data_IF_928915907863
#
_entry.id   IF_928915907863
#
_cell.length_a   1.000
_cell.length_b   1.000
_cell.length_c   1.000
_cell.angle_alpha   90.00
_cell.angle_beta   90.00
_cell.angle_gamma   90.00
#
_symmetry.space_group_name_H-M   'P 1'
#
loop_
_entity.id
_entity.type
_entity.pdbx_description
1 polymer ?
#
# COMPACT_ATOMS: atom_id res chain seq x y z
N UNK A 1 4.09 -17.74 -3.30
CA UNK A 1 3.92 -16.64 -3.52
C UNK A 1 4.15 -16.08 -4.91
N UNK A 2 2.91 -14.95 -4.96
CA UNK A 2 3.13 -14.64 -6.55
C UNK A 2 3.76 -13.35 -6.55
N UNK A 3 4.55 -13.52 -7.39
CA UNK A 3 5.73 -11.87 -7.78
C UNK A 3 5.58 -11.75 -8.73
N UNK A 4 4.16 -11.70 -9.67
CA UNK A 4 3.86 -11.09 -10.98
C UNK A 4 3.61 -9.83 -9.83
N UNK A 5 3.80 -8.79 -11.05
CA UNK A 5 3.02 -7.73 -10.65
C UNK A 5 2.51 -6.79 -11.72
N UNK A 6 1.90 -6.23 -11.74
CA UNK A 6 0.65 -5.59 -12.81
C UNK A 6 0.63 -4.13 -12.62
N UNK A 7 0.82 -3.85 -13.44
CA UNK A 7 0.99 -2.10 -14.25
C UNK A 7 -0.01 -1.41 -13.70
N UNK A 8 -1.39 -2.00 -14.33
CA UNK A 8 -2.55 -1.47 -13.67
C UNK A 8 -3.60 -2.67 -13.73
N UNK A 9 -4.24 -2.24 -12.96
CA UNK A 9 -5.46 -3.30 -12.55
C UNK A 9 -6.89 -2.43 -12.39
N UNK A 10 -8.14 -3.33 -13.48
CA UNK A 10 -9.29 -3.03 -12.39
C UNK A 10 -9.70 -2.61 -10.98
N UNK A 11 -9.17 -1.83 -10.40
CA UNK A 11 -9.57 -1.66 -9.06
C UNK A 11 -10.88 -1.34 -8.77
N UNK A 12 -11.73 -1.12 -7.47
CA UNK A 12 -12.34 -0.37 -6.97
C UNK A 12 -12.11 1.42 -6.83
N UNK A 13 -12.70 2.31 -7.47
CA UNK A 13 -12.55 3.25 -7.30
C UNK A 13 -13.35 3.66 -6.03
N UNK A 14 -13.03 4.09 -5.13
CA UNK A 14 -14.22 5.22 -4.33
C UNK A 14 -14.29 6.59 -4.43
N UNK A 15 -15.64 6.84 -4.51
CA UNK A 15 -16.24 8.09 -4.75
C UNK A 15 -15.98 8.78 -4.30
N UNK A 16 -14.83 9.35 -3.81
CA UNK A 16 -13.89 10.34 -3.09
C UNK A 16 -13.98 11.61 -3.33
N UNK A 17 -14.06 12.77 -2.81
CA UNK A 17 -13.53 14.41 -3.54
C UNK A 17 -12.11 14.17 -2.93
N UNK A 18 -11.10 14.65 -3.74
CA UNK A 18 -9.88 15.46 -3.52
C UNK A 18 -9.91 16.40 -2.24
N UNK A 19 -9.87 16.19 -0.87
CA UNK A 19 -10.05 17.71 -0.60
C UNK A 19 -8.44 17.86 0.64
N UNK A 20 -7.45 16.63 0.60
CA UNK A 20 -6.63 16.67 1.47
C UNK A 20 -5.17 17.71 0.65
N UNK A 21 -4.59 18.26 0.87
CA UNK A 21 -3.26 18.90 0.48
C UNK A 21 -1.92 18.21 0.29
N UNK A 22 -1.88 17.27 1.27
CA UNK A 22 -0.79 16.68 1.98
C UNK A 22 -0.88 15.46 2.34
N UNK A 23 -0.03 14.45 2.43
CA UNK A 23 -0.28 13.14 2.91
C UNK A 23 -0.39 13.08 4.53
N UNK A 24 -0.71 12.17 4.98
CA UNK A 24 -0.42 11.96 7.09
C UNK A 24 0.87 12.18 6.82
N UNK A 25 1.24 12.69 7.93
CA UNK A 25 2.41 12.74 8.89
C UNK A 25 2.90 11.83 9.11
N UNK A 26 3.91 11.37 9.19
CA UNK A 26 4.57 10.15 9.71
C UNK A 26 6.07 10.25 10.43
N UNK A 27 6.92 9.24 11.03
CA UNK A 27 8.05 9.51 11.94
C UNK A 27 8.88 8.51 10.87
N UNK A 28 8.89 7.64 10.12
CA UNK A 28 9.48 6.55 9.58
C UNK A 28 8.92 5.99 8.54
N UNK A 29 10.14 5.43 7.80
CA UNK A 29 10.17 4.68 6.60
C UNK A 29 8.67 4.18 6.08
N UNK A 30 8.56 2.56 7.24
CA UNK A 30 7.31 2.24 7.09
C UNK A 30 6.61 2.41 8.55
N UNK A 31 5.13 2.86 8.41
CA UNK A 31 4.29 3.67 9.03
C UNK A 31 2.74 2.66 9.37
N UNK A 32 2.70 2.11 10.30
CA UNK A 32 1.24 1.43 10.90
C UNK A 32 0.61 2.60 11.05
N UNK A 33 -0.79 2.28 10.14
CA UNK A 33 -1.86 3.34 9.91
C UNK A 33 -3.24 2.75 9.94
N UNK A 34 -3.99 3.65 10.79
CA UNK A 34 -5.32 2.61 10.70
C UNK A 34 -6.24 2.89 9.54
N UNK A 35 -7.74 2.48 9.52
CA UNK A 35 -8.32 2.47 8.39
C UNK A 35 -9.07 3.68 8.17
N UNK A 36 -8.69 4.79 9.44
CA UNK A 36 -9.41 5.99 8.82
C UNK A 36 -8.15 6.90 8.48
N UNK A 37 -6.98 6.77 8.40
CA UNK A 37 -5.71 6.84 7.89
C UNK A 37 -5.68 6.65 6.44
N UNK A 38 -5.68 5.21 6.03
CA UNK A 38 -5.55 4.92 5.11
C UNK A 38 -6.95 5.46 4.08
N UNK A 39 -7.95 6.04 4.63
CA UNK A 39 -9.02 6.68 3.92
C UNK A 39 -8.31 7.70 3.51
N UNK A 40 -7.55 8.68 4.08
CA UNK A 40 -7.18 9.97 3.68
C UNK A 40 -6.09 9.79 2.12
N UNK A 41 -5.45 8.46 2.32
CA UNK A 41 -4.96 8.00 0.84
C UNK A 41 -5.73 8.52 -0.17
N UNK A 42 -6.72 8.17 -0.35
CA UNK A 42 -8.10 8.31 -1.15
C UNK A 42 -8.64 9.92 -1.41
N UNK A 43 -8.16 10.37 -0.13
CA UNK A 43 -8.79 11.89 -0.36
C UNK A 43 -7.71 12.92 -0.72
N UNK A 44 -6.45 12.94 -1.17
CA UNK A 44 -5.33 13.56 -1.57
C UNK A 44 -4.80 13.69 -2.89
N UNK A 45 -4.30 14.87 -3.84
CA UNK A 45 -3.96 14.20 -4.92
C UNK A 45 -1.75 13.66 -4.97
N UNK A 46 -1.87 13.68 -3.56
CA UNK A 46 -0.10 13.01 -3.85
C UNK A 46 -0.30 11.79 -3.41
N UNK A 47 0.90 11.26 -4.51
CA UNK A 47 1.22 9.58 -4.49
C UNK A 47 1.90 9.27 -3.43
N UNK A 48 0.54 8.14 -3.20
CA UNK A 48 1.62 7.37 -1.83
C UNK A 48 1.87 5.91 -2.16
N UNK A 49 2.18 4.77 -1.17
CA UNK A 49 2.44 3.61 -1.44
C UNK A 49 1.76 3.24 -0.18
N UNK A 50 0.56 2.08 0.03
CA UNK A 50 0.21 1.03 0.88
C UNK A 50 0.69 -0.26 0.46
N UNK A 51 0.86 -0.52 1.56
CA UNK A 51 1.32 -2.33 2.04
C UNK A 51 -0.26 -2.56 2.79
N UNK A 52 -0.21 -3.95 2.27
CA UNK A 52 -1.28 -4.33 2.97
C UNK A 52 -0.99 -6.16 3.46
N UNK A 53 -1.05 -5.57 5.05
CA UNK A 53 -0.56 -7.32 5.97
C UNK A 53 -1.82 -7.66 6.98
N UNK A 54 -1.55 -9.03 6.79
CA UNK A 54 -2.16 -9.38 8.58
C UNK A 54 -1.02 -10.17 9.34
N UNK A 55 -1.27 -10.23 10.70
CA UNK A 55 -0.74 -11.21 11.47
C UNK A 55 -0.98 -12.50 11.25
N UNK A 56 0.29 -13.61 11.33
CA UNK A 56 0.29 -14.73 11.48
C UNK A 56 0.83 -15.19 9.21
N UNK A 57 1.22 -13.95 8.52
CA UNK A 57 1.09 -14.66 7.57
C UNK A 57 3.17 -14.53 7.16
N UNK A 58 3.15 -16.16 6.84
CA UNK A 58 4.20 -15.91 6.49
C UNK A 58 5.56 -15.20 5.76
N UNK A 59 4.59 -15.01 4.47
CA UNK A 59 5.14 -14.18 3.66
C UNK A 59 5.22 -12.66 3.75
N UNK A 60 4.07 -12.38 4.83
CA UNK A 60 4.32 -10.79 5.12
C UNK A 60 5.52 -10.87 5.93
N UNK A 61 6.11 -11.67 6.46
CA UNK A 61 7.32 -11.89 8.07
C UNK A 61 8.18 -11.82 7.00
N UNK A 62 8.41 -12.37 5.55
CA UNK A 62 9.43 -12.51 4.82
C UNK A 62 9.65 -11.12 4.03
N UNK A 63 8.55 -10.70 4.01
CA UNK A 63 8.60 -9.46 2.75
C UNK A 63 9.04 -8.19 3.57
N UNK A 64 8.33 -8.19 4.77
CA UNK A 64 8.60 -7.00 5.25
C UNK A 64 10.28 -6.53 5.93
N UNK A 65 11.10 -6.85 6.35
CA UNK A 65 12.26 -6.72 6.41
C UNK A 65 12.99 -6.32 5.27
N UNK A 66 12.83 -7.20 4.08
CA UNK A 66 13.34 -6.82 2.44
C UNK A 66 12.27 -5.26 1.99
N UNK A 67 11.07 -4.91 2.42
CA UNK A 67 10.42 -3.44 1.75
C UNK A 67 11.19 -2.35 2.63
N UNK A 68 11.49 -3.05 4.16
CA UNK A 68 12.18 -1.95 4.69
C UNK A 68 13.28 -1.04 4.67
N UNK A 69 14.53 -2.49 4.01
CA UNK A 69 15.84 -2.20 3.20
C UNK A 69 15.24 -1.44 2.11
N UNK A 70 14.77 -1.69 1.04
CA UNK A 70 14.26 -1.57 0.11
C UNK A 70 14.11 0.45 -0.22
N UNK A 71 13.06 0.77 0.83
CA UNK A 71 12.38 2.17 1.08
C UNK A 71 13.58 2.59 1.62
N UNK A 72 13.87 2.11 2.50
CA UNK A 72 15.47 2.88 3.61
C UNK A 72 16.26 3.27 2.23
N UNK A 73 16.64 2.79 1.65
CA UNK A 73 17.72 2.93 0.63
C UNK A 73 16.87 4.49 -0.32
N UNK A 74 16.08 3.84 -0.81
CA UNK A 74 14.99 4.97 -1.53
C UNK A 74 14.96 6.06 -0.75
N UNK A 75 15.13 6.62 0.65
CA UNK A 75 14.72 7.00 1.09
C UNK A 75 12.86 7.86 0.83
N UNK A 76 12.23 6.19 0.81
CA UNK A 76 10.93 7.04 0.59
C UNK A 76 9.92 6.00 1.66
N UNK A 77 8.75 7.18 2.00
CA UNK A 77 8.43 6.50 3.40
C UNK A 77 6.54 6.32 2.16
N UNK A 78 6.17 5.22 3.16
CA UNK A 78 4.97 4.34 2.96
C UNK A 78 4.38 3.47 4.51
N UNK A 79 2.64 3.91 3.93
CA UNK A 79 1.94 3.10 4.83
C UNK A 79 1.36 2.28 5.03
N UNK A 80 1.32 1.18 5.86
CA UNK A 80 1.33 -0.31 6.38
C UNK A 80 -0.39 -0.66 7.15
N UNK A 81 -1.39 -1.09 6.50
CA UNK A 81 -2.69 -1.33 6.93
C UNK A 81 -2.74 -2.31 7.45
N UNK A 82 -2.61 -3.06 8.74
CA UNK A 82 -2.50 -4.56 9.06
C UNK A 82 -4.42 -4.90 9.27
N UNK A 83 -4.59 -5.45 8.37
CA UNK A 83 -5.98 -6.23 8.49
C UNK A 83 -6.43 -6.43 9.49
N UNK A 84 -5.65 -7.52 10.23
CA UNK A 84 -6.09 -7.72 11.44
C UNK A 84 -6.74 -6.69 12.72
N UNK A 85 -6.38 -5.80 12.71
CA UNK A 85 -7.12 -4.59 13.67
C UNK A 85 -8.03 -3.87 12.85
N UNK A 86 -8.68 -4.89 11.88
CA UNK A 86 -9.73 -3.77 11.68
C UNK A 86 -10.92 -4.38 12.05
N UNK A 87 -12.37 -3.82 12.03
CA UNK A 87 -13.55 -4.16 12.59
C UNK A 87 -14.07 -4.65 11.58
N UNK A 88 -15.63 -5.68 11.29
CA UNK A 88 -15.44 -6.38 10.22
C UNK A 88 -16.54 -5.20 9.33
N UNK A 89 -16.65 -4.23 9.80
CA UNK A 89 -17.77 -3.51 8.89
C UNK A 89 -16.13 -2.40 8.14
N UNK A 90 -15.12 -2.30 8.64
CA UNK A 90 -13.88 -1.92 7.95
C UNK A 90 -13.08 -2.56 7.29
N UNK A 91 -13.52 -3.95 7.53
CA UNK A 91 -13.03 -4.67 6.18
C UNK A 91 -14.11 -4.97 4.94
N UNK A 92 -15.11 -4.73 5.45
CA UNK A 92 -16.38 -4.81 4.28
C UNK A 92 -16.19 -3.46 3.95
N UNK A 93 -15.84 -2.01 4.22
CA UNK A 93 -15.59 -1.11 3.51
C UNK A 93 -14.49 -0.95 2.94
N UNK A 94 -13.27 -1.64 3.19
CA UNK A 94 -12.20 -1.74 2.88
C UNK A 94 -12.03 -2.02 1.24
N UNK A 95 -13.07 -2.87 0.63
CA UNK A 95 -13.42 -3.26 -0.49
C UNK A 95 -14.08 -2.46 -1.42
N UNK A 96 -14.18 -1.23 -0.86
CA UNK A 96 -14.78 -0.04 -1.64
C UNK A 96 -13.27 0.94 -1.84
N UNK A 97 -12.06 0.79 -1.91
CA UNK A 97 -10.68 0.97 -1.96
C UNK A 97 -10.18 0.68 -2.70
N UNK A 98 -9.61 -1.15 -2.05
CA UNK A 98 -8.66 -1.37 -2.76
C UNK A 98 -9.62 -3.15 -3.40
N UNK A 99 -8.87 -4.04 -3.93
CA UNK A 99 -8.96 -5.10 -4.36
C UNK A 99 -7.60 -6.05 -4.32
N UNK A 100 -7.63 -7.27 -3.39
CA UNK A 100 -6.02 -8.00 -3.55
C UNK A 100 -6.86 -9.34 -2.94
N UNK A 101 -6.04 -10.38 -3.16
CA UNK A 101 -6.67 -11.79 -3.06
C UNK A 101 -5.57 -12.47 -2.12
N UNK A 102 -4.75 -11.76 -1.56
CA UNK A 102 -4.02 -11.93 -0.49
C UNK A 102 -2.87 -11.23 0.27
N UNK A 103 -2.19 -11.28 1.39
CA UNK A 103 -1.16 -10.56 1.71
C UNK A 103 0.40 -11.34 1.76
N UNK A 104 0.95 -10.45 1.50
CA UNK A 104 1.40 -8.97 1.53
C UNK A 104 1.05 -8.57 0.37
N UNK A 105 0.30 -7.49 -0.16
CA UNK A 105 0.15 -6.92 -1.55
C UNK A 105 0.46 -5.21 -1.26
N UNK A 106 1.12 -4.57 -2.05
CA UNK A 106 1.43 -3.45 -2.49
C UNK A 106 0.94 -2.20 -3.48
N UNK A 107 0.29 -1.76 -3.08
CA UNK A 107 -0.47 -0.85 -3.79
C UNK A 107 0.50 0.74 -3.78
N UNK A 108 0.25 1.39 -5.07
CA UNK A 108 0.80 2.84 -5.63
C UNK A 108 -1.22 3.54 -5.72
N UNK A 109 -0.80 4.57 -4.87
CA UNK A 109 -2.18 5.62 -4.34
C UNK A 109 -2.07 6.49 -5.61
N UNK A 110 -2.62 7.30 -6.34
CA UNK A 110 -2.14 8.44 -6.98
C UNK A 110 -3.83 9.56 -7.57
N UNK A 111 -3.34 10.67 -7.22
CA UNK A 111 -4.89 11.38 -7.19
C UNK A 111 -6.22 10.73 -6.98
N UNK A 112 -6.25 9.72 -5.95
CA UNK A 112 -7.07 9.34 -4.46
C UNK A 112 -7.67 7.92 -5.85
N UNK A 113 -7.05 7.15 -6.31
CA UNK A 113 -6.93 5.92 -7.14
C UNK A 113 -5.57 5.09 -6.93
N UNK A 114 -6.02 3.65 -6.81
CA UNK A 114 -4.61 2.54 -7.10
C UNK A 114 -4.47 2.65 -8.22
N UNK A 115 -3.51 3.25 -8.57
CA UNK A 115 -3.21 2.73 -10.35
C UNK A 115 -1.81 1.60 -10.55
N UNK A 116 -1.22 1.14 -9.26
CA UNK A 116 -0.44 -0.17 -9.86
C UNK A 116 -0.56 -0.89 -8.34
N UNK A 117 -0.18 -2.17 -8.65
CA UNK A 117 -0.43 -3.00 -7.34
C UNK A 117 0.57 -4.54 -8.24
N UNK A 118 1.70 -4.58 -6.71
CA UNK A 118 2.48 -5.42 -6.68
C UNK A 118 2.03 -6.64 -5.89
N UNK A 119 1.81 -7.73 -6.09
CA UNK A 119 1.07 -9.27 -5.68
C UNK A 119 2.26 -10.01 -4.76
N UNK A 120 1.78 -10.34 -3.52
CA UNK A 120 3.10 -11.15 -2.82
C UNK A 120 4.20 -10.48 -2.47
N UNK A 121 4.98 -11.43 -1.35
CA UNK A 121 5.98 -11.15 -1.00
C UNK A 121 7.07 -10.94 -2.34
N UNK A 122 8.41 -10.58 -2.25
CA UNK A 122 9.19 -10.24 -3.19
C UNK A 122 10.76 -9.89 -2.80
N UNK A 123 12.01 -9.88 -3.00
CA UNK A 123 13.41 -9.20 -2.32
C UNK A 123 12.93 -7.62 -3.04
N UNK A 124 13.93 -7.20 -2.02
CA UNK A 124 14.52 -6.05 -2.27
C UNK A 124 14.85 -5.31 -3.38
N UNK A 125 15.53 -5.91 -4.45
CA UNK A 125 16.07 -5.29 -5.57
C UNK A 125 14.62 -5.57 -6.59
N UNK A 126 13.72 -6.17 -7.00
CA UNK A 126 12.52 -6.19 -7.33
C UNK A 126 11.01 -5.50 -6.54
N UNK A 127 11.56 -4.92 -5.30
CA UNK A 127 10.29 -4.06 -5.59
C UNK A 127 10.97 -2.58 -5.38
N UNK A 128 12.04 -2.24 -5.59
CA UNK A 128 13.13 -1.28 -5.70
C UNK A 128 12.15 -0.69 -6.92
N UNK A 129 12.04 -2.04 -7.85
CA UNK A 129 12.55 -1.38 -9.31
C UNK A 129 10.92 -0.95 -9.96
N UNK A 130 9.76 -1.57 -9.03
CA UNK A 130 8.38 -1.45 -9.02
C UNK A 130 8.19 -0.12 -8.35
N UNK A 131 8.59 0.63 -6.99
CA UNK A 131 9.03 1.70 -6.32
C UNK A 131 8.98 2.58 -7.81
N UNK A 132 10.54 2.55 -7.72
CA UNK A 132 11.16 3.56 -8.72
C UNK A 132 10.39 3.55 -10.58
N UNK A 133 9.71 2.77 -10.95
CA UNK A 133 8.87 3.03 -12.42
C UNK A 133 7.64 3.46 -11.94
N UNK A 134 7.09 3.15 -11.26
CA UNK A 134 5.47 3.55 -10.28
C UNK A 134 5.26 4.54 -9.74
N UNK A 135 6.36 4.79 -8.34
CA UNK A 135 6.21 5.48 -7.36
C UNK A 135 6.83 6.92 -7.64
N UNK A 136 8.11 6.66 -7.82
CA UNK A 136 9.46 8.05 -8.15
C UNK A 136 8.80 8.76 -9.60
N UNK A 137 8.74 7.91 -10.78
CA UNK A 137 8.68 8.29 -11.70
C UNK A 137 7.21 8.97 -12.16
#
# INVERSE_FOLDING_TARGET
PSTAYIDKLEQPSPNEELTLDTLPDVSATLNDIDFKTMKKLFQTTKRSILIVKKDNCSYCEEFLPEATKALEEMDVVEYTLNLTNLTLNESKSLLKYIYFEGTPTTFIIDQGKVTHVFNGATDKETLQAFIDLYYVR
#
